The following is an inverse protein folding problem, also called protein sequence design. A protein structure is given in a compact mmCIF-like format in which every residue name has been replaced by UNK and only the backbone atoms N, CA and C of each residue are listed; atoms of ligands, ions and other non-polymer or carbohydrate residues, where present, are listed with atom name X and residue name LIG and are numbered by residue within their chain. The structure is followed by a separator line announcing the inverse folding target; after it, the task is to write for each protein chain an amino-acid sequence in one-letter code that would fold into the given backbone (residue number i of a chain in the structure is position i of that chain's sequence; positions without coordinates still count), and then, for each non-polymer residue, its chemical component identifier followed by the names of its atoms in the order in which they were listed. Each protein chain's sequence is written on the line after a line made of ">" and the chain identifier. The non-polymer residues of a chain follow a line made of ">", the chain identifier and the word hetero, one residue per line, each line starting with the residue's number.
data_IF_586703927131
#
_entry.id   IF_586703927131
#
_cell.length_a   1.000
_cell.length_b   1.000
_cell.length_c   1.000
_cell.angle_alpha   90.00
_cell.angle_beta   90.00
_cell.angle_gamma   90.00
#
_symmetry.space_group_name_H-M   'P 1'
#
loop_
_entity.id
_entity.type
_entity.pdbx_description
1 polymer ?
#
# COMPACT_ATOMS: atom_id res chain seq x y z
N UNK A 1 -5.90 -16.39 -35.40
CA UNK A 1 -6.91 -16.78 -34.58
C UNK A 1 -7.75 -15.78 -34.07
N UNK A 2 -8.71 -15.36 -34.42
CA UNK A 2 -9.64 -13.88 -33.80
C UNK A 2 -10.45 -15.24 -32.40
N UNK A 3 -9.45 -15.43 -31.44
CA UNK A 3 -10.58 -15.71 -30.49
C UNK A 3 -11.87 -14.84 -30.25
N UNK A 4 -13.40 -15.30 -30.24
CA UNK A 4 -13.97 -15.10 -30.00
C UNK A 4 -14.82 -15.03 -28.67
N UNK A 5 -13.78 -14.17 -27.57
CA UNK A 5 -14.13 -14.49 -26.03
C UNK A 5 -14.95 -13.70 -26.04
N UNK A 6 -15.82 -14.30 -24.89
CA UNK A 6 -17.37 -13.26 -24.48
C UNK A 6 -16.81 -12.84 -22.76
N UNK A 7 -17.88 -12.39 -21.92
CA UNK A 7 -17.37 -11.72 -20.77
C UNK A 7 -17.41 -12.87 -19.75
N UNK A 8 -18.31 -13.73 -20.32
CA UNK A 8 -18.98 -14.86 -19.26
C UNK A 8 -17.89 -16.69 -19.51
N UNK A 9 -16.45 -16.10 -20.63
CA UNK A 9 -15.73 -17.17 -20.90
C UNK A 9 -14.69 -16.91 -19.68
N UNK A 10 -14.16 -18.11 -19.21
CA UNK A 10 -13.12 -18.55 -18.38
C UNK A 10 -11.81 -17.58 -18.43
N UNK A 11 -11.49 -16.82 -17.83
CA UNK A 11 -10.22 -16.15 -18.02
C UNK A 11 -9.40 -16.77 -17.07
N UNK A 12 -8.79 -17.01 -15.94
CA UNK A 12 -8.27 -17.68 -15.23
C UNK A 12 -8.41 -18.61 -13.78
N UNK A 13 -7.91 -19.34 -13.22
CA UNK A 13 -8.63 -20.21 -12.48
C UNK A 13 -7.43 -20.07 -11.52
N UNK A 14 -7.95 -19.37 -9.72
CA UNK A 14 -7.36 -19.36 -8.80
C UNK A 14 -7.60 -20.13 -7.78
N UNK A 15 -6.64 -21.04 -7.06
CA UNK A 15 -7.20 -22.39 -6.21
C UNK A 15 -6.92 -21.65 -4.63
N UNK A 16 -7.94 -21.63 -4.29
CA UNK A 16 -8.10 -21.58 -2.56
C UNK A 16 -7.58 -22.81 -1.82
N UNK A 17 -7.50 -22.83 -0.29
CA UNK A 17 -6.95 -23.87 0.82
C UNK A 17 -8.17 -24.53 1.16
N UNK A 18 -9.54 -24.42 0.47
CA UNK A 18 -10.85 -25.07 0.55
C UNK A 18 -10.94 -25.26 2.22
N UNK A 19 -11.66 -25.39 2.47
CA UNK A 19 -12.40 -25.57 4.32
C UNK A 19 -11.85 -27.09 4.81
N UNK A 20 -12.28 -27.99 3.53
CA UNK A 20 -11.74 -29.12 3.86
C UNK A 20 -10.25 -29.76 3.43
N UNK A 21 -9.24 -29.14 3.80
CA UNK A 21 -7.80 -29.32 3.62
C UNK A 21 -7.39 -29.12 1.46
N UNK A 22 -8.33 -29.82 0.89
CA UNK A 22 -8.43 -29.83 -0.61
C UNK A 22 -8.24 -28.63 -1.08
N UNK A 23 -7.05 -27.93 -1.88
CA UNK A 23 -7.23 -27.31 -3.00
C UNK A 23 -8.36 -26.80 -3.50
N UNK A 24 -9.54 -25.52 -3.59
CA UNK A 24 -10.44 -25.62 -4.79
C UNK A 24 -9.99 -24.70 -5.60
N UNK A 25 -10.13 -25.20 -7.13
CA UNK A 25 -10.01 -23.95 -8.26
C UNK A 25 -11.29 -23.29 -8.46
N UNK A 26 -10.93 -21.56 -8.10
CA UNK A 26 -11.87 -20.99 -8.65
C UNK A 26 -11.67 -20.38 -9.90
N UNK A 27 -13.11 -20.77 -10.76
CA UNK A 27 -13.25 -20.45 -12.61
C UNK A 27 -13.54 -18.49 -12.07
N UNK A 28 -12.73 -17.79 -12.54
CA UNK A 28 -12.88 -16.27 -12.61
C UNK A 28 -13.15 -15.98 -14.53
N UNK A 29 -14.04 -15.13 -14.44
CA UNK A 29 -14.34 -15.05 -16.21
C UNK A 29 -13.84 -13.68 -16.36
N UNK A 30 -13.63 -13.42 -17.67
CA UNK A 30 -13.18 -12.24 -18.23
C UNK A 30 -14.14 -10.96 -17.64
N UNK A 31 -15.78 -10.56 -17.85
CA UNK A 31 -16.41 -10.09 -17.14
C UNK A 31 -16.31 -9.59 -16.13
N UNK A 32 -16.10 -10.54 -15.22
CA UNK A 32 -16.01 -10.43 -13.67
C UNK A 32 -14.59 -9.67 -13.17
N UNK A 33 -13.55 -9.99 -14.16
CA UNK A 33 -12.11 -9.51 -14.08
C UNK A 33 -12.27 -8.19 -14.40
N UNK A 34 -13.14 -7.52 -15.11
CA UNK A 34 -13.45 -6.47 -16.17
C UNK A 34 -14.30 -5.39 -15.09
N UNK A 35 -14.81 -5.90 -14.80
CA UNK A 35 -15.88 -5.50 -13.63
C UNK A 35 -15.14 -4.39 -12.25
N UNK A 36 -14.71 -6.18 -11.39
CA UNK A 36 -13.38 -5.68 -10.63
C UNK A 36 -12.77 -4.58 -11.20
N UNK A 37 -12.01 -4.12 -12.36
CA UNK A 37 -11.09 -3.24 -13.07
C UNK A 37 -11.85 -2.12 -13.07
N UNK A 38 -13.19 -1.96 -13.16
CA UNK A 38 -13.88 -0.74 -13.39
C UNK A 38 -13.74 0.32 -12.35
N UNK A 39 -14.40 -0.94 -10.99
CA UNK A 39 -14.21 -0.24 -9.86
C UNK A 39 -12.94 -0.39 -9.10
N UNK A 40 -11.87 -0.37 -9.34
CA UNK A 40 -10.50 -0.55 -9.11
C UNK A 40 -10.04 0.61 -9.82
N UNK A 41 -10.31 1.30 -11.43
CA UNK A 41 -9.97 2.66 -11.33
C UNK A 41 -10.35 3.64 -10.67
N UNK A 42 -11.75 3.31 -10.97
CA UNK A 42 -12.70 4.40 -10.10
C UNK A 42 -11.79 4.95 -8.82
N UNK A 43 -11.84 3.95 -8.05
CA UNK A 43 -10.85 4.36 -6.30
C UNK A 43 -8.90 4.60 -6.81
N UNK A 44 -8.84 4.52 -7.84
CA UNK A 44 -7.73 5.07 -8.01
C UNK A 44 -7.38 6.35 -8.73
N UNK A 45 -8.40 6.46 -9.77
CA UNK A 45 -8.72 7.79 -10.69
C UNK A 45 -8.32 8.79 -9.40
N UNK A 46 -8.30 9.28 -8.24
CA UNK A 46 -8.01 10.84 -7.74
C UNK A 46 -6.74 10.75 -6.91
N UNK A 47 -5.97 9.44 -7.15
CA UNK A 47 -4.79 9.10 -6.41
C UNK A 47 -3.71 9.70 -7.98
N UNK A 48 -3.91 9.00 -9.17
CA UNK A 48 -3.38 9.55 -9.98
C UNK A 48 -3.24 10.72 -10.82
N UNK A 49 -2.45 11.44 -10.86
CA UNK A 49 -2.27 12.92 -11.35
C UNK A 49 -0.82 12.91 -12.46
N UNK A 50 -0.23 11.67 -12.10
CA UNK A 50 0.86 11.59 -13.40
C UNK A 50 0.79 10.12 -13.80
N UNK A 51 1.56 9.20 -14.27
CA UNK A 51 1.88 7.85 -14.81
C UNK A 51 2.48 7.07 -13.27
N UNK A 52 1.10 6.52 -12.85
CA UNK A 52 1.22 6.21 -11.44
C UNK A 52 2.75 4.59 -11.35
N UNK A 53 3.61 4.76 -10.08
CA UNK A 53 4.66 3.89 -9.70
C UNK A 53 4.05 3.06 -8.91
N UNK A 54 3.86 1.83 -9.44
CA UNK A 54 3.38 0.69 -8.65
C UNK A 54 4.94 0.22 -7.82
N UNK A 55 4.78 -0.94 -6.71
CA UNK A 55 5.67 -1.76 -6.38
C UNK A 55 4.57 -2.93 -6.13
N UNK A 56 4.94 -3.92 -6.35
CA UNK A 56 4.26 -5.74 -6.53
C UNK A 56 5.27 -6.20 -5.56
N UNK A 57 4.30 -6.92 -4.46
CA UNK A 57 5.37 -7.61 -3.59
C UNK A 57 4.37 -9.00 -3.56
N UNK A 58 2.92 -8.95 -2.92
CA UNK A 58 2.48 -9.85 -2.88
C UNK A 58 2.17 -10.88 -4.32
N UNK A 59 1.99 -11.83 -3.43
CA UNK A 59 1.87 -13.24 -4.37
C UNK A 59 0.47 -13.23 -5.31
N UNK A 60 1.15 -13.08 -6.83
CA UNK A 60 0.27 -12.83 -7.93
C UNK A 60 -0.78 -14.02 -7.97
N UNK A 61 -0.51 -14.94 -7.36
CA UNK A 61 -1.69 -16.66 -7.32
C UNK A 61 -2.67 -16.03 -6.67
N UNK A 62 -2.62 -14.81 -5.85
CA UNK A 62 -3.22 -14.64 -4.46
C UNK A 62 -4.52 -13.50 -5.14
N UNK A 63 -5.86 -13.59 -5.34
CA UNK A 63 -7.01 -12.75 -5.87
C UNK A 63 -6.51 -11.36 -6.09
N UNK A 64 -6.41 -10.94 -4.73
CA UNK A 64 -6.16 -9.18 -4.68
C UNK A 64 -5.23 -9.18 -5.20
N UNK A 65 -3.70 -9.18 -5.80
CA UNK A 65 -2.80 -9.18 -6.17
C UNK A 65 -2.60 -9.09 -7.78
N UNK A 66 -3.97 -9.96 -7.67
CA UNK A 66 -3.84 -10.56 -9.14
C UNK A 66 -4.90 -9.53 -10.17
N UNK A 67 -5.65 -8.99 -9.15
CA UNK A 67 -7.14 -7.88 -9.56
C UNK A 67 -6.21 -6.93 -9.79
N UNK A 68 -4.93 -6.06 -8.80
CA UNK A 68 -3.82 -5.39 -8.43
C UNK A 68 -3.61 -5.40 -9.77
N UNK A 69 -2.95 -6.18 -10.08
CA UNK A 69 -2.03 -6.46 -11.22
C UNK A 69 -2.90 -5.85 -12.56
N UNK A 70 -3.71 -6.44 -12.96
CA UNK A 70 -5.04 -5.59 -13.77
C UNK A 70 -4.95 -4.30 -13.77
N UNK A 71 -5.93 -3.70 -12.40
CA UNK A 71 -5.60 -2.41 -12.50
C UNK A 71 -4.38 -1.56 -13.13
N UNK A 72 -3.24 -1.74 -12.48
CA UNK A 72 -1.79 -2.07 -12.66
C UNK A 72 -1.60 -1.19 -14.79
N UNK A 73 -2.22 -2.64 -15.07
CA UNK A 73 -2.17 -2.81 -16.63
C UNK A 73 -2.72 -1.24 -17.19
N UNK A 74 -4.27 -1.58 -16.48
CA UNK A 74 -5.44 -0.50 -17.05
C UNK A 74 -4.96 0.85 -17.12
N UNK A 75 -4.14 1.52 -15.73
CA UNK A 75 -3.87 2.52 -15.70
C UNK A 75 -2.62 3.16 -16.02
N UNK A 76 -2.16 2.51 -16.91
CA UNK A 76 -1.09 2.64 -17.76
C UNK A 76 0.34 2.95 -16.48
N UNK A 77 -0.01 1.88 -15.49
CA UNK A 77 1.28 2.54 -14.61
C UNK A 77 2.73 1.82 -15.21
N UNK A 78 3.88 2.22 -14.00
CA UNK A 78 5.08 1.47 -14.60
C UNK A 78 4.79 0.99 -13.06
N UNK A 79 5.47 -0.70 -13.08
CA UNK A 79 5.38 -0.96 -12.32
C UNK A 79 6.73 -2.16 -11.91
N UNK A 80 7.27 -1.98 -10.68
CA UNK A 80 8.13 -2.70 -10.26
C UNK A 80 8.01 -3.78 -9.17
N UNK A 81 8.59 -5.07 -9.43
CA UNK A 81 8.58 -6.07 -8.72
C UNK A 81 9.58 -6.44 -7.24
N UNK A 82 8.66 -6.74 -6.23
CA UNK A 82 9.94 -6.61 -5.17
C UNK A 82 10.87 -8.19 -5.17
N UNK A 83 12.15 -8.30 -4.95
CA UNK A 83 12.47 -9.17 -4.47
C UNK A 83 12.56 -10.13 -3.62
N UNK A 84 12.39 -9.86 -2.96
CA UNK A 84 11.78 -10.58 -1.36
C UNK A 84 11.55 -9.69 -0.33
N UNK A 85 10.39 -10.18 1.03
CA UNK A 85 9.77 -9.18 1.51
C UNK A 85 11.08 -8.58 2.70
N UNK A 86 12.38 -9.68 2.75
CA UNK A 86 13.50 -8.38 3.73
C UNK A 86 14.23 -7.19 2.95
N UNK A 87 14.12 -7.70 1.47
CA UNK A 87 14.15 -6.13 0.88
C UNK A 87 13.55 -5.41 0.44
N UNK A 88 12.37 -5.37 0.83
CA UNK A 88 11.05 -4.67 0.75
C UNK A 88 11.47 -3.05 0.59
N UNK A 89 11.94 -2.53 1.83
CA UNK A 89 12.26 -1.42 2.21
C UNK A 89 13.09 -0.73 1.33
N UNK A 90 14.23 -1.29 0.88
CA UNK A 90 15.26 -0.99 0.13
C UNK A 90 14.73 -1.45 -1.40
N UNK A 91 13.76 -1.72 -2.05
CA UNK A 91 12.89 -1.69 -3.12
C UNK A 91 12.04 -0.65 -3.16
N UNK A 92 11.60 -0.19 -2.09
CA UNK A 92 10.66 0.98 -2.05
C UNK A 92 11.34 2.01 -2.20
N UNK A 93 12.76 2.22 -1.77
CA UNK A 93 13.61 3.08 -1.84
C UNK A 93 13.94 3.69 -3.01
N UNK A 94 13.91 2.64 -4.12
CA UNK A 94 15.00 2.62 -5.46
C UNK A 94 13.29 3.17 -6.47
N UNK A 95 12.45 2.28 -5.83
CA UNK A 95 11.08 2.39 -7.11
C UNK A 95 10.41 3.16 -7.16
N UNK A 96 10.60 4.10 -5.40
CA UNK A 96 9.93 5.23 -5.40
C UNK A 96 7.99 5.31 -5.55
N UNK A 97 7.51 4.10 -5.67
CA UNK A 97 6.39 3.81 -5.83
C UNK A 97 5.38 5.06 -5.31
N UNK A 98 4.40 5.46 -6.42
CA UNK A 98 3.71 6.71 -5.72
C UNK A 98 2.05 5.57 -5.25
N UNK A 99 1.92 4.55 -5.03
CA UNK A 99 0.69 3.41 -4.88
C UNK A 99 1.91 2.46 -4.32
N UNK A 100 1.25 1.54 -3.58
CA UNK A 100 1.94 0.29 -2.87
C UNK A 100 0.66 -0.48 -2.57
N UNK A 101 -0.03 -1.64 -2.96
CA UNK A 101 -0.58 -2.77 -1.83
C UNK A 101 -0.14 -3.16 -0.52
N UNK A 102 -1.16 -3.45 0.18
CA UNK A 102 -0.62 -3.77 1.44
C UNK A 102 -1.97 -4.80 2.12
N UNK A 103 -1.45 -5.36 3.02
CA UNK A 103 -1.99 -6.33 3.70
C UNK A 103 -1.96 -5.89 5.02
N UNK A 104 -3.36 -6.11 6.16
CA UNK A 104 -3.09 -6.16 7.79
C UNK A 104 -1.92 -6.47 8.39
N UNK A 105 -1.47 -7.83 7.87
CA UNK A 105 -0.34 -7.67 8.32
C UNK A 105 1.13 -7.25 8.44
N UNK A 106 1.17 -6.50 7.22
CA UNK A 106 2.21 -5.48 7.10
C UNK A 106 2.07 -4.02 7.32
N UNK A 107 0.94 -4.04 7.70
CA UNK A 107 0.53 -2.47 8.81
C UNK A 107 1.22 -2.90 10.56
N UNK A 108 0.75 -4.35 10.76
CA UNK A 108 1.24 -4.64 12.00
C UNK A 108 2.68 -4.94 12.28
N UNK A 109 3.43 -5.43 11.29
CA UNK A 109 4.90 -5.56 11.39
C UNK A 109 5.64 -3.86 11.36
N UNK A 110 4.90 -3.48 10.63
CA UNK A 110 5.88 -1.78 10.22
C UNK A 110 5.13 -0.83 11.57
N UNK A 111 3.84 -1.25 12.01
CA UNK A 111 3.67 -0.35 13.62
C UNK A 111 4.69 -1.30 14.76
N UNK A 112 4.97 -2.66 14.60
CA UNK A 112 5.90 -3.37 15.75
C UNK A 112 7.17 -2.60 15.59
N UNK A 113 7.90 -2.78 14.23
CA UNK A 113 9.50 -2.47 14.24
C UNK A 113 9.22 -0.87 14.55
N UNK A 114 8.34 0.11 14.32
CA UNK A 114 8.15 1.54 14.61
C UNK A 114 8.39 1.69 16.14
N UNK A 115 7.23 0.38 17.12
CA UNK A 115 7.36 0.55 19.06
C UNK A 115 8.73 0.45 18.63
N UNK A 116 9.42 -0.59 18.30
CA UNK A 116 11.10 -1.25 18.87
C UNK A 116 11.95 0.06 18.77
N UNK A 117 11.98 0.75 17.44
CA UNK A 117 12.64 1.89 17.52
C UNK A 117 12.19 3.21 18.49
N UNK A 118 10.88 3.57 18.78
CA UNK A 118 10.36 4.10 19.38
C UNK A 118 10.71 3.61 21.02
N UNK A 119 10.86 2.68 21.35
CA UNK A 119 11.33 2.26 23.03
C UNK A 119 13.07 1.95 23.10
N UNK A 120 13.84 1.91 22.35
CA UNK A 120 15.25 2.78 21.66
C UNK A 120 15.66 3.56 21.44
N UNK A 121 15.02 4.41 21.65
CA UNK A 121 15.31 5.91 21.73
C UNK A 121 15.55 6.40 22.85
N UNK A 122 16.34 7.37 23.15
CA UNK A 122 16.95 8.16 24.44
C UNK A 122 16.44 9.32 24.39
N UNK A 123 16.70 10.08 25.34
CA UNK A 123 16.50 11.63 25.92
C UNK A 123 16.05 12.35 24.78
N UNK A 124 16.48 13.23 24.29
CA UNK A 124 15.72 13.83 23.28
C UNK A 124 15.15 13.23 22.10
N UNK A 125 15.68 12.49 21.35
CA UNK A 125 15.05 12.13 20.40
C UNK A 125 13.93 11.27 20.74
N UNK A 126 13.59 10.69 21.60
CA UNK A 126 12.74 10.23 22.69
C UNK A 126 11.25 10.78 22.55
N UNK A 127 11.78 12.50 23.20
CA UNK A 127 10.85 13.57 23.36
C UNK A 127 10.27 13.97 21.70
N UNK A 128 10.89 13.93 21.23
CA UNK A 128 10.52 13.98 19.76
C UNK A 128 9.79 13.21 18.71
N UNK A 129 10.14 12.11 19.03
CA UNK A 129 9.26 11.06 18.89
C UNK A 129 7.79 11.28 19.53
N UNK A 130 7.71 11.29 20.50
CA UNK A 130 6.62 10.72 21.61
C UNK A 130 5.47 12.37 21.21
N UNK A 131 6.36 13.78 20.65
CA UNK A 131 5.81 14.93 20.62
C UNK A 131 5.28 14.82 19.31
N UNK A 132 6.03 14.12 18.19
CA UNK A 132 5.76 14.00 16.51
C UNK A 132 3.88 12.81 16.73
N UNK A 133 4.10 11.70 17.56
CA UNK A 133 2.90 11.23 17.74
C UNK A 133 1.47 11.78 18.21
N UNK A 134 1.85 12.67 19.74
CA UNK A 134 0.82 13.20 19.79
C UNK A 134 0.72 14.55 19.38
N UNK A 135 1.46 15.19 18.33
CA UNK A 135 0.55 16.18 17.26
C UNK A 135 -0.26 15.60 16.24
N UNK A 136 0.71 14.43 15.80
CA UNK A 136 -0.21 13.51 14.80
C UNK A 136 -1.70 13.35 15.15
N UNK A 137 -1.73 12.33 15.94
CA UNK A 137 -3.36 12.57 16.58
C UNK A 137 -3.97 13.52 16.64
N UNK A 138 -3.58 14.65 17.55
CA UNK A 138 -4.68 15.99 17.47
C UNK A 138 -4.43 16.20 16.03
N UNK A 139 -3.82 16.47 15.03
CA UNK A 139 -4.36 16.71 13.70
C UNK A 139 -5.56 16.08 12.85
N UNK A 140 -5.12 13.95 12.94
CA UNK A 140 -6.01 13.57 12.61
C UNK A 140 -6.94 13.53 13.35
N UNK A 141 -7.39 13.76 14.62
CA UNK A 141 -8.81 14.07 14.96
C UNK A 141 -9.16 15.37 15.03
N UNK A 142 -8.81 16.04 14.19
CA UNK A 142 -9.35 17.45 13.83
C UNK A 142 -9.69 18.26 15.24
N UNK A 143 -8.49 17.94 16.83
CA UNK A 143 -8.48 18.80 17.44
C UNK A 143 -7.91 19.99 17.16
N UNK A 144 -8.18 20.95 17.88
CA UNK A 144 -7.57 22.80 18.14
C UNK A 144 -6.14 22.78 19.00
N UNK A 145 -5.26 23.00 17.78
CA UNK A 145 -4.16 23.52 18.34
C UNK A 145 -3.68 24.42 18.55
N UNK A 146 -2.94 24.92 20.06
CA UNK A 146 -2.68 26.37 20.12
C UNK A 146 -1.33 26.83 19.11
N UNK A 147 -0.98 28.10 19.25
CA UNK A 147 0.21 28.69 18.46
C UNK A 147 1.53 28.08 18.56
N UNK A 148 1.70 27.29 19.64
CA UNK A 148 3.54 26.84 20.01
C UNK A 148 3.15 25.22 19.51
N UNK A 149 2.01 24.94 19.73
CA UNK A 149 2.06 23.70 19.09
C UNK A 149 1.54 23.52 17.84
N UNK A 150 1.19 24.61 16.75
CA UNK A 150 1.64 24.70 15.27
C UNK A 150 2.85 24.49 14.88
N UNK A 151 3.55 25.83 15.74
CA UNK A 151 5.41 25.73 14.98
C UNK A 151 6.00 24.38 15.82
N UNK A 152 5.51 23.90 16.36
CA UNK A 152 6.61 22.48 16.85
C UNK A 152 5.65 21.59 15.80
N UNK A 153 4.72 21.56 15.45
CA UNK A 153 4.33 20.77 14.21
C UNK A 153 4.97 20.81 13.31
N UNK A 154 5.14 22.17 12.66
CA UNK A 154 6.31 22.34 11.61
C UNK A 154 7.31 22.15 11.59
N UNK A 155 7.82 22.17 12.53
CA UNK A 155 9.29 21.38 12.84
C UNK A 155 9.44 19.99 12.93
N UNK A 156 8.29 19.04 13.44
CA UNK A 156 8.08 18.06 13.28
C UNK A 156 7.81 17.29 12.15
N UNK A 157 7.51 17.60 11.63
CA UNK A 157 6.86 18.01 9.80
C UNK A 157 7.82 17.58 9.27
N UNK A 158 8.83 18.56 9.57
CA UNK A 158 9.93 19.01 8.55
C UNK A 158 11.14 17.82 9.15
N UNK A 159 11.38 17.90 10.11
CA UNK A 159 12.38 16.79 10.78
C UNK A 159 12.33 15.21 10.77
N UNK A 160 10.69 15.01 11.05
CA UNK A 160 10.59 13.33 11.30
C UNK A 160 9.52 13.02 10.56
N UNK A 161 8.41 13.45 9.87
CA UNK A 161 7.95 12.71 8.78
C UNK A 161 8.45 12.94 7.76
N UNK A 162 8.74 13.80 7.47
CA UNK A 162 9.57 13.62 5.71
C UNK A 162 11.04 12.70 5.93
N UNK A 163 11.62 12.46 7.12
CA UNK A 163 12.56 11.53 7.19
C UNK A 163 11.62 10.15 7.02
N UNK A 164 10.41 9.67 7.47
CA UNK A 164 9.86 8.61 7.39
C UNK A 164 9.45 8.64 6.09
N UNK A 165 8.50 9.70 5.80
CA UNK A 165 8.15 10.12 4.20
C UNK A 165 9.26 9.05 3.40
N UNK A 166 10.22 9.64 3.39
CA UNK A 166 11.52 9.51 2.23
C UNK A 166 11.50 7.91 2.18
N UNK A 167 11.86 7.53 3.74
CA UNK A 167 12.25 5.96 3.86
C UNK A 167 10.91 5.07 3.01
N UNK A 168 10.12 5.71 2.75
CA UNK A 168 9.08 5.09 1.36
C UNK A 168 9.00 5.87 0.21
N UNK A 169 10.45 5.83 -0.04
CA UNK A 169 10.88 6.48 -1.32
C UNK A 169 10.54 7.91 -1.88
N UNK A 170 9.96 8.89 -0.89
CA UNK A 170 9.38 9.79 -1.13
C UNK A 170 7.93 10.09 -1.62
N UNK A 171 7.86 9.88 -2.51
CA UNK A 171 6.03 9.49 -3.35
C UNK A 171 5.56 9.14 -3.20
N UNK A 172 5.50 8.20 -2.04
CA UNK A 172 3.98 7.49 -1.87
C UNK A 172 3.09 8.23 -1.45
N UNK A 173 1.83 8.51 -1.93
CA UNK A 173 0.54 8.66 -1.83
C UNK A 173 -0.42 7.87 -0.72
N UNK A 174 -1.04 6.39 -1.18
CA UNK A 174 -1.73 5.39 -0.47
C UNK A 174 -0.99 4.26 -0.15
N UNK A 175 -1.45 3.62 0.70
CA UNK A 175 -1.84 2.26 0.40
C UNK A 175 -2.69 1.79 0.13
N UNK A 176 -2.84 0.98 -0.56
CA UNK A 176 -4.34 0.40 -1.38
C UNK A 176 -4.35 -1.02 -0.36
N UNK A 177 -5.78 -1.26 0.49
CA UNK A 177 -5.48 -2.27 1.64
C UNK A 177 -6.38 -3.72 0.63
N UNK A 178 -6.62 -4.95 1.14
CA UNK A 178 -7.89 -5.19 0.70
C UNK A 178 -6.65 -7.01 1.50
N UNK A 179 -7.74 -8.08 1.25
CA UNK A 179 -7.20 -9.47 1.33
C UNK A 179 -7.34 -9.69 2.50
N UNK A 180 -8.06 -9.04 3.78
CA UNK A 180 -8.29 -9.12 5.36
C UNK A 180 -9.62 -9.13 5.36
#
# INVERSE_FOLDING_TARGET
>A
ENLNLKRNSPACIIYTSGTGGNPKGVILSHGGILSNLEGACEILKPLIDKRPIFLTWLPLSHSYEHTVQFAQIAVGAKVFYAEKIEKLLDNISEAKPTIMTAVPRFYQNLYNKININIKKAKGFKAKLIQLTIDLGKKELLNQKMNFLEKIINSIVSLLVRKKIKKQFGGNLKAFVSGGG
#
